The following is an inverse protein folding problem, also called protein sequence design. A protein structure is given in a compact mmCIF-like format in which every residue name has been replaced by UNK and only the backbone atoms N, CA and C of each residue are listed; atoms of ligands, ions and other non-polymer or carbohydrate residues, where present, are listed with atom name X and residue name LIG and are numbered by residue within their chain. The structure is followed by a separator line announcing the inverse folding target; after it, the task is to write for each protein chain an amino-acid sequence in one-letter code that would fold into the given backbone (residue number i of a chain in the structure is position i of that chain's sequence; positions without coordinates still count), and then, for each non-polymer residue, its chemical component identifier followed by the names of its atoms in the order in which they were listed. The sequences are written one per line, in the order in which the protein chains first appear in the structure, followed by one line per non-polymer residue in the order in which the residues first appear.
data_IF_581711130115
#
_entry.id   IF_581711130115
#
_cell.length_a   1.000
_cell.length_b   1.000
_cell.length_c   1.000
_cell.angle_alpha   90.00
_cell.angle_beta   90.00
_cell.angle_gamma   90.00
#
_symmetry.space_group_name_H-M   'P 1'
#
loop_
_entity.id
_entity.type
_entity.pdbx_description
1 polymer ?
#
# COMPACT_ATOMS: atom_id res chain seq x y z
N UNK A 1 -39.38 12.71 51.04
CA UNK A 1 -39.72 12.42 49.48
C UNK A 1 -39.27 14.14 49.26
N UNK A 2 -38.63 14.02 48.01
CA UNK A 2 -38.55 13.91 46.58
C UNK A 2 -37.01 13.88 46.14
N UNK A 3 -36.32 12.95 45.76
CA UNK A 3 -35.09 13.16 45.13
C UNK A 3 -34.93 13.64 44.30
N UNK A 4 -34.30 15.01 43.95
CA UNK A 4 -34.08 15.81 42.91
C UNK A 4 -33.32 15.21 41.35
N UNK A 5 -33.85 14.88 40.29
CA UNK A 5 -33.49 14.37 39.15
C UNK A 5 -32.59 15.07 38.85
N UNK A 6 -30.75 14.13 38.60
CA UNK A 6 -29.93 14.55 38.08
C UNK A 6 -30.12 14.39 36.48
N UNK A 7 -29.99 15.43 35.75
CA UNK A 7 -30.09 15.79 33.97
C UNK A 7 -29.06 14.88 33.39
N UNK A 8 -28.72 14.15 33.46
CA UNK A 8 -27.45 13.85 31.75
C UNK A 8 -27.78 14.48 30.61
N UNK A 9 -26.61 15.65 30.99
CA UNK A 9 -26.53 16.17 29.76
C UNK A 9 -26.06 15.35 28.48
N UNK A 10 -26.84 14.89 27.86
CA UNK A 10 -26.57 14.32 26.42
C UNK A 10 -25.69 15.74 25.58
N UNK A 11 -24.31 15.19 25.12
CA UNK A 11 -23.71 15.99 24.49
C UNK A 11 -24.21 16.54 22.90
N UNK A 12 -24.75 17.90 23.40
CA UNK A 12 -25.04 18.09 22.02
C UNK A 12 -24.01 18.71 20.89
N UNK A 13 -23.72 17.54 19.94
CA UNK A 13 -22.95 17.67 18.80
C UNK A 13 -23.53 18.41 17.90
N UNK A 14 -22.90 19.82 18.00
CA UNK A 14 -23.07 20.70 16.80
C UNK A 14 -22.54 19.64 15.31
N UNK A 15 -23.91 20.00 14.35
CA UNK A 15 -23.40 19.97 13.58
C UNK A 15 -22.41 20.43 12.06
N UNK A 16 -21.06 20.61 12.83
CA UNK A 16 -20.18 20.82 12.08
C UNK A 16 -19.93 19.88 10.99
N UNK A 17 -20.45 20.27 9.64
CA UNK A 17 -20.04 19.41 8.47
C UNK A 17 -18.73 18.86 8.31
N UNK A 18 -18.52 17.37 8.81
CA UNK A 18 -17.12 17.07 8.69
C UNK A 18 -17.50 16.16 6.82
N UNK A 19 -16.99 17.20 6.20
CA UNK A 19 -16.34 16.73 4.77
C UNK A 19 -15.49 15.62 4.73
N UNK A 20 -15.64 14.93 3.94
CA UNK A 20 -14.53 13.72 3.85
C UNK A 20 -13.48 14.24 3.84
N UNK A 21 -12.94 13.82 5.04
CA UNK A 21 -11.50 14.03 4.95
C UNK A 21 -10.41 13.11 3.97
N UNK A 22 -10.73 13.71 2.96
CA UNK A 22 -9.27 12.83 1.93
C UNK A 22 -8.25 12.50 2.63
N UNK A 23 -7.75 11.84 1.95
CA UNK A 23 -5.97 11.33 2.05
C UNK A 23 -5.25 12.05 1.21
N UNK A 24 -4.78 13.49 1.61
CA UNK A 24 -4.18 14.44 0.76
C UNK A 24 -3.07 13.92 0.34
N UNK A 25 -2.51 13.81 -0.60
CA UNK A 25 -1.16 13.75 -1.29
C UNK A 25 -0.60 15.36 -1.19
N UNK A 26 -1.41 16.50 -0.53
CA UNK A 26 -0.81 17.93 -0.39
C UNK A 26 0.90 18.05 0.03
N UNK A 27 1.30 16.95 0.74
CA UNK A 27 2.64 17.35 1.90
C UNK A 27 3.60 16.47 0.64
N UNK A 28 3.09 15.42 0.02
CA UNK A 28 4.17 14.20 -0.68
C UNK A 28 5.05 14.80 -1.37
N UNK A 29 6.49 14.13 -1.33
CA UNK A 29 7.40 14.92 -1.76
C UNK A 29 7.94 13.95 -3.27
N UNK A 30 7.23 14.62 -4.13
CA UNK A 30 6.97 14.02 -5.98
C UNK A 30 8.27 13.87 -6.16
N UNK A 31 8.55 12.39 -7.20
CA UNK A 31 9.62 12.71 -8.28
C UNK A 31 8.48 12.40 -9.71
N UNK A 32 8.89 13.61 -10.44
CA UNK A 32 7.85 13.22 -12.26
C UNK A 32 8.28 12.42 -12.43
N UNK A 33 7.57 11.80 -13.84
CA UNK A 33 7.67 11.09 -14.91
C UNK A 33 9.34 10.88 -15.34
N UNK A 34 9.41 12.07 -15.48
CA UNK A 34 11.21 12.40 -16.01
C UNK A 34 12.62 12.19 -14.85
N UNK A 35 11.52 11.82 -13.95
CA UNK A 35 12.93 12.04 -12.74
C UNK A 35 13.76 13.50 -12.39
N UNK A 36 13.62 14.20 -12.88
CA UNK A 36 13.41 15.94 -12.55
C UNK A 36 12.50 16.35 -11.43
N UNK A 37 13.13 17.60 -10.93
CA UNK A 37 12.44 17.85 -9.55
C UNK A 37 11.66 18.88 -10.12
N UNK A 38 10.04 18.49 -9.71
CA UNK A 38 9.37 19.68 -10.35
C UNK A 38 9.60 20.90 -9.44
N UNK A 39 9.34 22.51 -10.69
CA UNK A 39 9.80 23.17 -10.09
C UNK A 39 8.79 23.80 -9.57
N UNK A 40 9.41 24.69 -7.97
CA UNK A 40 8.82 25.02 -6.63
C UNK A 40 7.75 26.26 -7.71
N UNK A 41 6.72 26.07 -8.10
CA UNK A 41 5.58 26.96 -8.56
C UNK A 41 4.11 26.59 -7.24
N UNK A 42 3.68 27.77 -6.57
CA UNK A 42 3.01 27.26 -5.71
C UNK A 42 1.30 27.16 -6.13
N UNK A 43 0.88 26.15 -6.97
CA UNK A 43 0.08 26.17 -7.93
C UNK A 43 -0.37 24.87 -8.29
N UNK A 44 -0.09 23.48 -8.02
CA UNK A 44 -0.70 22.07 -8.50
C UNK A 44 -1.47 21.61 -7.20
N UNK A 45 -2.98 21.87 -7.78
CA UNK A 45 -3.81 21.68 -6.54
C UNK A 45 -4.04 19.92 -6.16
N UNK A 46 -3.83 19.97 -4.71
CA UNK A 46 -3.55 18.97 -4.21
C UNK A 46 -4.39 17.43 -4.60
N UNK A 47 -3.82 17.01 -5.45
CA UNK A 47 -4.45 15.73 -5.87
C UNK A 47 -5.16 15.22 -4.54
N UNK A 48 -6.68 15.14 -4.12
CA UNK A 48 -7.46 14.38 -3.12
C UNK A 48 -7.52 13.34 -3.67
N UNK A 49 -6.46 12.34 -3.44
CA UNK A 49 -6.64 10.68 -3.91
C UNK A 49 -8.08 10.46 -2.70
N UNK A 50 -9.08 10.53 -3.79
CA UNK A 50 -9.88 9.66 -2.60
C UNK A 50 -9.98 8.46 -1.81
N UNK A 51 -10.54 8.87 -0.66
CA UNK A 51 -10.78 7.44 0.03
C UNK A 51 -11.12 6.50 -0.57
N UNK A 52 -11.00 4.73 -0.59
CA UNK A 52 -11.69 4.19 -1.08
C UNK A 52 -12.76 4.10 -1.19
N UNK A 53 -13.61 4.40 -2.05
CA UNK A 53 -15.16 3.85 -2.13
C UNK A 53 -16.13 3.24 -1.24
N UNK A 54 -15.24 1.99 -0.47
CA UNK A 54 -15.91 1.78 0.82
C UNK A 54 -15.64 2.33 1.84
N UNK A 55 -15.45 2.60 2.01
CA UNK A 55 -15.05 3.76 3.39
C UNK A 55 -16.28 4.04 4.17
N UNK A 56 -15.98 3.34 5.67
CA UNK A 56 -17.61 3.66 5.98
C UNK A 56 -17.51 5.16 6.75
N UNK A 57 -18.71 5.69 6.74
CA UNK A 57 -18.47 7.20 7.45
C UNK A 57 -18.72 7.05 8.80
N UNK A 58 -17.71 8.03 9.51
CA UNK A 58 -17.67 7.96 10.53
C UNK A 58 -19.08 7.57 11.79
N UNK A 59 -19.85 8.34 11.17
CA UNK A 59 -21.11 8.94 11.74
C UNK A 59 -22.03 7.52 11.49
N UNK A 60 -22.62 7.22 10.40
CA UNK A 60 -23.03 5.83 10.34
C UNK A 60 -22.46 4.49 11.06
N UNK A 61 -21.14 4.56 11.37
CA UNK A 61 -20.59 3.31 12.67
C UNK A 61 -21.16 3.94 14.09
N UNK A 62 -21.09 5.04 14.48
CA UNK A 62 -21.34 5.67 15.24
C UNK A 62 -22.79 5.50 15.85
N UNK A 63 -23.66 5.89 15.04
CA UNK A 63 -24.84 5.35 14.91
C UNK A 63 -25.56 3.92 15.29
N UNK A 64 -24.73 2.95 14.07
CA UNK A 64 -24.72 1.81 14.47
C UNK A 64 -24.40 1.32 16.16
N UNK A 65 -23.39 1.39 16.50
CA UNK A 65 -22.85 1.29 17.72
C UNK A 65 -23.62 1.78 18.76
N UNK A 66 -24.31 2.88 18.50
CA UNK A 66 -24.84 3.83 20.17
C UNK A 66 -26.43 2.59 20.08
N UNK A 67 -26.80 2.23 19.05
CA UNK A 67 -27.98 1.23 18.75
C UNK A 67 -27.65 -0.04 19.40
N UNK A 68 -26.46 -0.66 19.76
CA UNK A 68 -26.51 -1.70 20.18
C UNK A 68 -26.74 -1.56 21.91
N UNK A 69 -27.07 -3.52 22.19
CA UNK A 69 -27.97 -3.12 23.60
C UNK A 69 -26.64 -3.63 24.65
N UNK A 70 -25.31 -3.73 24.42
CA UNK A 70 -24.34 -4.01 25.48
C UNK A 70 -22.70 -3.61 24.86
N UNK A 71 -21.72 -3.65 25.32
CA UNK A 71 -20.37 -3.38 24.68
C UNK A 71 -19.71 -4.36 24.24
N UNK A 72 -20.13 -5.48 24.52
CA UNK A 72 -19.96 -6.76 23.59
C UNK A 72 -20.61 -6.88 22.14
N UNK A 73 -21.70 -6.32 21.99
CA UNK A 73 -22.32 -6.28 20.83
C UNK A 73 -21.73 -4.54 19.98
N UNK A 74 -21.23 -4.40 20.60
CA UNK A 74 -20.40 -2.95 19.95
C UNK A 74 -19.38 -3.23 19.33
N UNK A 75 -18.60 -4.10 20.33
CA UNK A 75 -17.42 -4.97 19.43
C UNK A 75 -17.80 -5.20 18.47
N UNK A 76 -18.26 -6.80 18.16
CA UNK A 76 -18.94 -7.41 17.51
C UNK A 76 -19.42 -6.57 15.99
N UNK A 77 -19.86 -5.52 16.50
CA UNK A 77 -20.60 -4.57 14.74
C UNK A 77 -19.85 -4.04 14.51
N UNK A 78 -18.74 -3.13 15.63
CA UNK A 78 -17.43 -2.68 14.79
C UNK A 78 -16.54 -3.42 13.83
N UNK A 79 -16.43 -4.53 14.97
CA UNK A 79 -15.54 -5.65 14.12
C UNK A 79 -15.74 -5.72 12.53
N UNK A 80 -17.51 -6.53 12.65
CA UNK A 80 -18.23 -6.74 11.54
C UNK A 80 -18.11 -5.72 10.47
N UNK A 81 -18.13 -4.21 10.35
CA UNK A 81 -18.05 -2.99 9.79
C UNK A 81 -17.18 -2.79 9.13
N UNK A 82 -16.04 -2.63 10.06
CA UNK A 82 -14.49 -2.60 9.71
C UNK A 82 -14.10 -3.31 8.78
N UNK A 83 -14.09 -4.63 9.49
CA UNK A 83 -13.12 -5.60 9.01
C UNK A 83 -13.18 -5.78 7.51
N UNK A 84 -11.55 -6.21 6.81
CA UNK A 84 -11.68 -6.48 5.34
C UNK A 84 -12.82 -7.63 5.07
N UNK A 85 -13.72 -7.55 3.97
CA UNK A 85 -14.15 -8.66 3.46
C UNK A 85 -13.51 -9.45 2.32
N UNK A 86 -13.94 -10.76 2.33
CA UNK A 86 -13.69 -11.63 1.54
C UNK A 86 -13.08 -11.37 0.15
N UNK A 87 -14.38 -10.14 -0.72
CA UNK A 87 -14.10 -9.50 -1.86
C UNK A 87 -12.58 -8.48 -1.67
N UNK A 88 -12.55 -8.12 -0.48
CA UNK A 88 -11.43 -7.24 -0.73
C UNK A 88 -10.23 -7.67 -0.28
N UNK A 89 -9.97 -9.53 0.53
CA UNK A 89 -9.27 -10.26 0.32
C UNK A 89 -8.80 -11.03 -1.28
N UNK A 90 -9.84 -10.87 -2.00
CA UNK A 90 -9.83 -11.22 -3.13
C UNK A 90 -9.10 -10.15 -4.27
N UNK A 91 -9.44 -8.82 -4.09
CA UNK A 91 -8.65 -7.58 -4.97
C UNK A 91 -7.57 -7.65 -4.70
N UNK A 92 -6.94 -7.57 -3.32
CA UNK A 92 -5.85 -7.63 -2.63
C UNK A 92 -4.49 -8.32 -3.45
N UNK A 93 -5.26 -9.98 -3.21
CA UNK A 93 -4.57 -11.30 -4.23
C UNK A 93 -4.60 -11.26 -5.42
N UNK A 94 -5.42 -10.69 -6.30
CA UNK A 94 -5.14 -10.31 -7.69
C UNK A 94 -4.42 -9.26 -8.13
N UNK A 95 -4.33 -8.32 -7.44
CA UNK A 95 -3.41 -6.96 -7.48
C UNK A 95 -2.14 -7.30 -7.25
N UNK A 96 -2.00 -8.66 -5.88
CA UNK A 96 -0.54 -8.85 -6.12
C UNK A 96 0.22 -10.09 -7.61
N UNK A 97 -1.20 -10.84 -7.59
CA UNK A 97 -1.04 -11.74 -8.87
C UNK A 97 -0.41 -10.95 -10.13
N UNK A 98 -1.22 -10.03 -10.30
CA UNK A 98 -0.96 -8.91 -11.56
C UNK A 98 0.58 -8.41 -11.31
N UNK A 99 0.73 -7.75 -10.39
CA UNK A 99 2.22 -7.31 -10.10
C UNK A 99 3.08 -8.05 -10.35
N UNK A 100 3.26 -9.83 -9.95
CA UNK A 100 3.77 -10.77 -10.22
C UNK A 100 4.04 -10.97 -11.82
N UNK A 101 3.40 -11.27 -12.52
CA UNK A 101 2.91 -11.48 -13.59
C UNK A 101 3.58 -9.91 -14.30
N UNK A 102 3.13 -8.69 -13.90
CA UNK A 102 4.40 -7.85 -14.48
C UNK A 102 5.63 -7.90 -14.08
N UNK A 103 6.12 -7.82 -13.49
CA UNK A 103 7.20 -8.52 -12.61
C UNK A 103 8.21 -9.24 -13.65
N UNK A 104 7.35 -10.18 -13.89
CA UNK A 104 7.82 -11.65 -14.11
C UNK A 104 8.28 -11.57 -15.73
N UNK A 105 8.41 -10.62 -16.33
CA UNK A 105 8.32 -10.54 -17.96
C UNK A 105 9.51 -9.96 -17.88
N UNK A 106 10.06 -9.23 -16.70
CA UNK A 106 11.68 -8.62 -16.63
C UNK A 106 12.53 -9.59 -15.94
N UNK A 107 12.31 -10.16 -15.03
CA UNK A 107 13.02 -10.07 -13.31
C UNK A 107 12.68 -12.09 -13.24
N UNK A 108 13.28 -13.22 -13.17
CA UNK A 108 13.26 -14.22 -13.31
C UNK A 108 13.01 -14.51 -12.04
N UNK A 109 12.27 -15.82 -11.58
CA UNK A 109 12.21 -16.54 -9.99
C UNK A 109 11.69 -15.74 -9.00
N UNK A 110 10.77 -14.18 -9.13
CA UNK A 110 10.33 -13.76 -8.52
C UNK A 110 9.25 -14.01 -7.49
N UNK A 111 8.85 -13.84 -6.97
CA UNK A 111 7.73 -13.47 -5.95
C UNK A 111 7.04 -12.49 -5.34
N UNK A 112 6.01 -12.27 -5.25
CA UNK A 112 5.32 -11.15 -4.43
C UNK A 112 4.28 -11.43 -3.53
N UNK A 113 4.95 -10.60 -2.66
CA UNK A 113 3.90 -11.25 -0.73
C UNK A 113 3.22 -9.97 -0.36
N UNK A 114 2.13 -10.62 0.41
CA UNK A 114 1.43 -9.67 1.10
C UNK A 114 2.19 -9.81 1.99
N UNK A 115 1.99 -9.02 3.09
CA UNK A 115 2.49 -8.74 4.52
C UNK A 115 1.36 -7.24 5.23
N UNK A 116 1.75 -7.27 6.84
CA UNK A 116 1.26 -6.19 7.55
C UNK A 116 -0.52 -6.61 7.58
N UNK A 117 -1.26 -5.47 7.63
CA UNK A 117 -2.74 -5.25 8.30
C UNK A 117 -3.15 -6.30 7.26
N UNK A 118 -2.79 -6.76 5.61
CA UNK A 118 -3.53 -7.54 4.86
C UNK A 118 -3.71 -8.98 5.13
N UNK A 119 -2.75 -9.48 6.19
CA UNK A 119 -2.46 -11.10 6.78
C UNK A 119 -2.94 -11.27 8.18
N UNK A 120 -2.16 -10.40 9.11
CA UNK A 120 -2.36 -10.73 10.68
C UNK A 120 -3.79 -10.53 11.02
N UNK A 121 -4.93 -10.33 10.12
CA UNK A 121 -6.45 -10.69 10.92
C UNK A 121 -6.60 -9.12 11.27
N UNK A 122 -6.06 -8.24 11.38
CA UNK A 122 -6.38 -7.20 12.10
C UNK A 122 -6.17 -5.81 10.83
N UNK A 123 -6.73 -6.15 9.47
CA UNK A 123 -6.95 -5.06 8.79
C UNK A 123 -8.30 -4.92 8.48
N UNK A 124 -8.39 -3.09 8.34
CA UNK A 124 -9.53 -2.38 8.01
C UNK A 124 -10.00 -2.07 6.69
N UNK A 125 -11.27 -1.98 6.56
CA UNK A 125 -11.17 -1.24 5.34
C UNK A 125 -10.58 0.14 4.75
N UNK A 126 -10.30 0.26 3.73
CA UNK A 126 -9.67 1.44 3.16
C UNK A 126 -8.08 1.26 3.62
N UNK A 127 -7.86 0.16 4.68
CA UNK A 127 -6.47 0.00 5.08
C UNK A 127 -5.26 -0.27 3.75
N UNK A 128 -3.67 0.61 3.98
CA UNK A 128 -2.97 0.18 2.89
C UNK A 128 -2.64 -1.45 2.37
N UNK A 129 -2.28 -1.43 1.32
CA UNK A 129 -1.80 -3.29 1.25
C UNK A 129 -0.24 -3.24 0.99
N UNK A 130 0.10 -3.98 2.23
CA UNK A 130 1.36 -3.81 2.15
C UNK A 130 2.56 -4.79 1.49
N UNK A 131 2.75 -4.67 0.55
CA UNK A 131 3.70 -5.76 -0.76
C UNK A 131 5.19 -5.84 -0.87
N UNK A 132 5.97 -6.96 -0.72
CA UNK A 132 7.03 -7.45 -1.11
C UNK A 132 7.78 -8.04 -2.35
N UNK A 133 8.43 -7.30 -2.99
CA UNK A 133 9.29 -8.25 -3.82
C UNK A 133 10.34 -9.12 -3.14
N UNK A 134 10.17 -10.77 -3.51
CA UNK A 134 11.09 -11.65 -3.31
C UNK A 134 11.86 -11.53 -4.47
N UNK A 135 13.18 -11.93 -4.43
CA UNK A 135 13.82 -12.40 -5.68
C UNK A 135 14.37 -13.56 -4.88
N UNK A 136 14.11 -14.95 -5.99
CA UNK A 136 15.14 -16.16 -5.41
C UNK A 136 16.04 -16.16 -6.21
N UNK A 137 16.98 -15.19 -5.82
CA UNK A 137 18.64 -15.73 -6.20
C UNK A 137 19.12 -16.95 -5.58
N UNK A 138 19.08 -17.68 -5.78
CA UNK A 138 20.29 -18.82 -4.97
C UNK A 138 21.17 -18.19 -5.18
N UNK A 139 21.60 -17.97 -5.44
CA UNK A 139 23.32 -16.42 -4.92
C UNK A 139 23.36 -15.87 -3.82
N UNK A 140 22.88 -16.21 -2.49
CA UNK A 140 22.54 -15.78 -1.59
C UNK A 140 24.49 -14.77 -0.91
N UNK A 141 24.99 -15.56 -1.50
CA UNK A 141 26.41 -15.07 -1.33
C UNK A 141 27.12 -14.47 -2.34
N UNK A 142 26.54 -14.00 -3.66
CA UNK A 142 27.05 -12.90 -3.78
C UNK A 142 27.20 -11.56 -3.44
N UNK A 143 27.95 -10.80 -2.71
CA UNK A 143 27.39 -9.49 -1.93
C UNK A 143 27.87 -8.17 -2.77
N UNK A 144 27.97 -8.67 -4.26
CA UNK A 144 28.49 -7.50 -5.06
C UNK A 144 27.53 -6.99 -5.83
N UNK A 145 27.33 -6.09 -5.35
CA UNK A 145 26.20 -5.04 -6.47
C UNK A 145 26.57 -4.75 -7.68
N UNK A 146 25.77 -4.93 -8.72
CA UNK A 146 25.89 -4.60 -9.86
C UNK A 146 26.35 -3.35 -10.26
N UNK A 147 27.17 -2.73 -11.06
CA UNK A 147 27.75 -1.36 -11.01
C UNK A 147 27.25 -0.85 -12.16
N UNK A 148 25.68 -0.10 -11.97
CA UNK A 148 25.15 0.76 -13.22
C UNK A 148 25.77 1.87 -13.08
N UNK A 149 25.26 2.74 -14.43
CA UNK A 149 25.52 4.35 -14.37
C UNK A 149 23.98 4.72 -14.25
N UNK A 150 23.11 3.83 -14.86
CA UNK A 150 21.95 4.60 -14.23
C UNK A 150 20.74 3.22 -14.53
N UNK A 151 19.71 3.42 -14.29
CA UNK A 151 18.82 2.30 -14.09
C UNK A 151 18.65 2.13 -15.48
N UNK A 152 18.77 0.61 -16.02
CA UNK A 152 18.42 -0.01 -17.31
C UNK A 152 16.98 0.27 -17.64
N UNK A 153 16.43 0.37 -19.26
CA UNK A 153 15.33 0.52 -19.68
C UNK A 153 14.69 -0.51 -20.10
N UNK A 154 12.89 -0.97 -19.83
CA UNK A 154 12.39 -2.06 -20.34
C UNK A 154 12.42 -2.53 -21.24
N UNK A 155 12.97 -2.02 -22.47
CA UNK A 155 13.31 -2.65 -23.70
C UNK A 155 14.76 -3.15 -23.59
N UNK A 156 15.78 -2.48 -23.35
CA UNK A 156 17.04 -2.78 -22.96
C UNK A 156 16.88 -4.51 -21.96
N UNK A 157 16.21 -4.84 -21.30
CA UNK A 157 16.00 -5.69 -20.34
C UNK A 157 15.04 -6.86 -21.16
N UNK A 158 13.70 -6.47 -21.57
CA UNK A 158 13.19 -7.27 -22.50
C UNK A 158 13.71 -8.02 -23.46
N UNK A 159 14.95 -6.91 -24.30
CA UNK A 159 15.54 -7.23 -25.99
C UNK A 159 17.14 -8.29 -25.35
N UNK A 160 17.36 -8.11 -24.08
CA UNK A 160 18.39 -8.85 -23.83
C UNK A 160 19.91 -8.27 -23.70
N UNK A 161 20.05 -6.90 -23.63
CA UNK A 161 20.63 -6.11 -23.62
C UNK A 161 21.20 -5.63 -22.69
N UNK A 162 20.46 -5.50 -21.54
CA UNK A 162 20.84 -6.24 -19.97
C UNK A 162 19.85 -7.55 -19.36
N UNK A 163 21.28 -8.33 -19.32
CA UNK A 163 20.52 -9.12 -18.30
C UNK A 163 19.96 -9.27 -17.24
N UNK A 164 18.76 -10.19 -16.84
CA UNK A 164 17.62 -9.82 -15.65
C UNK A 164 18.66 -10.36 -14.22
N UNK A 165 19.72 -10.72 -14.67
CA UNK A 165 20.76 -11.33 -13.54
C UNK A 165 21.66 -10.08 -13.21
N UNK A 166 21.80 -9.02 -13.76
CA UNK A 166 22.23 -7.93 -13.64
C UNK A 166 21.34 -6.78 -12.76
N UNK A 167 19.62 -6.92 -13.34
CA UNK A 167 18.98 -6.18 -12.88
C UNK A 167 18.39 -6.42 -11.54
N UNK A 168 19.02 -7.82 -11.09
CA UNK A 168 18.22 -8.45 -9.58
C UNK A 168 19.60 -8.35 -8.83
N UNK A 169 20.71 -7.75 -9.07
CA UNK A 169 21.82 -7.08 -8.63
C UNK A 169 21.99 -5.99 -8.06
N UNK A 170 21.22 -5.27 -8.73
CA UNK A 170 21.24 -3.64 -8.38
C UNK A 170 20.64 -3.46 -6.74
N UNK A 171 21.34 -2.22 -6.65
CA UNK A 171 21.06 -1.56 -5.22
C UNK A 171 19.91 -1.43 -5.35
N UNK A 172 19.04 -1.30 -3.77
CA UNK A 172 17.52 -1.48 -2.98
C UNK A 172 17.01 -0.33 -4.09
N UNK A 173 17.85 0.66 -4.02
CA UNK A 173 17.34 2.16 -4.50
C UNK A 173 17.24 1.80 -6.34
N UNK A 174 17.75 1.40 -6.78
CA UNK A 174 18.08 1.29 -8.42
C UNK A 174 16.90 0.46 -9.15
N UNK A 175 16.74 -0.94 -7.91
CA UNK A 175 15.21 -1.57 -8.27
C UNK A 175 14.04 -1.00 -8.08
N UNK A 176 14.38 -0.34 -6.85
CA UNK A 176 12.84 0.49 -7.15
C UNK A 176 12.45 1.12 -8.17
N UNK A 177 13.46 2.17 -8.52
CA UNK A 177 13.29 2.73 -9.39
C UNK A 177 13.04 2.03 -11.09
N UNK A 178 13.66 0.49 -11.42
CA UNK A 178 13.16 -0.05 -12.06
C UNK A 178 11.62 -0.63 -11.86
N UNK A 179 11.43 -1.16 -10.82
CA UNK A 179 9.99 -1.08 -10.46
C UNK A 179 9.54 -0.32 -10.52
N UNK A 180 8.99 1.08 -10.55
CA UNK A 180 9.01 2.24 -10.98
C UNK A 180 8.47 2.37 -12.01
N UNK A 181 9.56 2.05 -12.87
CA UNK A 181 9.23 1.98 -14.61
C UNK A 181 8.35 0.75 -15.15
N UNK A 182 8.42 0.05 -14.65
CA UNK A 182 7.51 -1.35 -14.97
C UNK A 182 6.32 -1.07 -14.39
N UNK A 183 5.78 -0.21 -13.22
CA UNK A 183 4.16 -0.11 -13.03
C UNK A 183 3.59 1.53 -13.97
N UNK A 184 4.69 2.42 -14.25
CA UNK A 184 3.84 3.51 -14.85
C UNK A 184 3.97 2.66 -16.55
N UNK A 185 4.55 1.89 -17.20
CA UNK A 185 4.41 1.37 -18.27
C UNK A 185 3.19 0.06 -18.53
N UNK A 186 2.74 -0.76 -16.82
CA UNK A 186 1.91 -1.24 -17.39
C UNK A 186 0.79 -1.15 -16.51
N UNK A 187 1.14 -0.43 -15.90
CA UNK A 187 -0.56 0.12 -14.83
C UNK A 187 -0.94 1.63 -15.30
N UNK A 188 -1.59 1.53 -16.58
CA UNK A 188 -1.70 3.24 -17.16
C UNK A 188 -2.71 4.04 -15.77
N UNK A 189 -2.80 3.08 -14.97
CA UNK A 189 -4.09 3.72 -14.31
C UNK A 189 -3.75 4.13 -12.62
N UNK A 190 -1.98 3.83 -12.62
CA UNK A 190 -0.79 4.52 -11.73
C UNK A 190 -0.76 5.80 -11.96
N UNK A 191 -1.35 6.53 -11.76
CA UNK A 191 -1.03 8.28 -12.39
C UNK A 191 0.24 8.64 -11.15
N UNK A 192 0.48 8.39 -9.98
CA UNK A 192 2.06 9.05 -9.31
C UNK A 192 2.39 7.42 -8.31
N UNK A 193 3.47 7.62 -8.20
CA UNK A 193 4.48 6.61 -7.37
C UNK A 193 5.33 7.82 -6.80
N UNK A 194 5.20 7.55 -5.03
CA UNK A 194 5.49 8.09 -4.43
C UNK A 194 6.85 7.42 -3.76
N UNK A 195 8.77 7.76 -3.92
CA UNK A 195 9.82 7.45 -3.43
C UNK A 195 9.81 7.57 -1.88
N UNK A 196 9.27 6.80 -0.89
CA UNK A 196 9.94 6.69 0.64
C UNK A 196 11.07 6.57 0.71
N UNK A 197 11.87 7.71 1.02
CA UNK A 197 13.75 7.32 1.37
C UNK A 197 13.86 7.12 3.14
N UNK A 198 13.87 5.96 3.22
CA UNK A 198 13.86 4.98 4.76
C UNK A 198 14.60 4.37 4.84
N UNK A 199 15.34 3.62 6.06
CA UNK A 199 16.14 2.65 5.90
C UNK A 199 15.62 1.25 5.28
N UNK A 200 14.38 0.85 5.08
CA UNK A 200 13.95 0.29 4.15
C UNK A 200 13.37 0.97 3.20
N UNK A 201 13.65 1.54 1.83
CA UNK A 201 12.85 2.13 1.19
C UNK A 201 11.55 1.83 0.53
N UNK A 202 10.45 2.21 0.50
CA UNK A 202 8.98 1.61 -0.18
C UNK A 202 8.61 2.90 -1.70
N UNK A 203 7.89 2.32 -2.27
CA UNK A 203 7.26 2.91 -3.52
C UNK A 203 5.49 2.87 -2.27
N UNK A 204 5.20 4.27 -2.71
CA UNK A 204 4.10 4.41 -2.28
C UNK A 204 3.19 4.97 -3.19
N UNK A 205 2.03 3.96 -3.76
CA UNK A 205 1.19 4.31 -4.98
C UNK A 205 -0.27 3.89 -4.49
N UNK A 206 -0.90 4.38 -5.73
CA UNK A 206 -2.64 4.53 -5.50
C UNK A 206 -2.87 3.52 -6.40
N UNK A 207 -3.62 2.31 -7.03
CA UNK A 207 -4.02 1.76 -7.71
C UNK A 207 -5.79 1.67 -7.62
N UNK A 208 -5.82 2.87 -8.85
CA UNK A 208 -7.58 2.80 -8.88
C UNK A 208 -8.23 1.63 -9.42
N UNK A 209 -7.57 0.93 -10.41
CA UNK A 209 -8.40 -0.37 -10.83
C UNK A 209 -8.76 -1.41 -9.95
N UNK A 210 -8.07 -1.30 -8.58
CA UNK A 210 -8.47 -2.17 -7.34
C UNK A 210 -9.17 -1.14 -5.93
N UNK A 211 -8.98 0.01 -6.19
CA UNK A 211 -9.64 1.06 -5.19
C UNK A 211 -8.43 0.91 -4.16
N UNK A 212 -7.10 0.90 -4.00
CA UNK A 212 -6.13 0.38 -2.89
C UNK A 212 -5.01 0.93 -3.01
N UNK A 213 -4.67 1.86 -2.28
CA UNK A 213 -3.29 2.37 -1.64
C UNK A 213 -2.17 0.99 -1.79
N UNK A 214 -1.07 1.39 -2.19
CA UNK A 214 -0.27 0.23 -2.23
C UNK A 214 1.32 0.91 -1.22
N UNK A 215 1.74 0.25 -0.13
CA UNK A 215 3.09 0.50 0.32
C UNK A 215 4.10 -0.99 -0.50
N UNK A 216 4.84 -0.68 -1.52
CA UNK A 216 5.56 -1.55 -1.73
C UNK A 216 6.74 -1.22 -1.68
N UNK A 217 7.77 -2.96 -1.27
CA UNK A 217 9.05 -2.75 -0.75
C UNK A 217 9.71 -3.88 -1.32
N UNK A 218 10.97 -3.65 -1.08
CA UNK A 218 11.98 -5.48 -1.42
C UNK A 218 12.11 -6.07 -0.82
N UNK A 219 12.50 -7.29 -0.26
CA UNK A 219 12.26 -8.37 0.95
C UNK A 219 13.90 -7.58 1.23
N UNK A 220 14.21 -7.67 2.47
CA UNK A 220 15.51 -7.45 2.96
C UNK A 220 15.69 -8.86 3.99
N UNK A 221 17.27 -8.76 4.43
CA UNK A 221 17.19 -10.14 5.73
C UNK A 221 16.44 -9.82 6.75
N UNK A 222 15.76 -8.67 7.26
CA UNK A 222 14.98 -8.11 7.98
C UNK A 222 13.43 -8.59 8.33
N UNK A 223 12.53 -8.36 7.21
CA UNK A 223 11.46 -8.72 6.94
C UNK A 223 10.81 -10.22 6.70
N UNK A 224 12.10 -10.89 6.11
CA UNK A 224 11.85 -12.51 6.05
C UNK A 224 11.37 -12.94 7.46
N UNK A 225 12.05 -12.60 8.59
CA UNK A 225 11.83 -13.36 9.93
C UNK A 225 10.46 -12.94 10.24
N UNK A 226 9.95 -12.14 9.59
CA UNK A 226 8.15 -11.82 10.14
C UNK A 226 7.22 -12.58 9.12
N UNK A 227 7.61 -12.76 8.29
CA UNK A 227 7.41 -13.51 6.69
C UNK A 227 7.22 -15.20 6.78
N UNK A 228 8.77 -15.47 6.87
CA UNK A 228 8.61 -17.11 6.86
C UNK A 228 8.67 -17.60 8.65
N UNK A 229 8.66 -16.63 9.42
CA UNK A 229 8.57 -17.21 10.96
C UNK A 229 7.01 -17.61 11.48
N UNK A 230 5.86 -17.00 10.99
CA UNK A 230 4.53 -17.34 11.48
C UNK A 230 3.61 -17.37 10.63
N UNK A 231 3.21 -16.87 9.17
CA UNK A 231 2.57 -16.40 8.11
C UNK A 231 2.82 -18.03 6.64
N UNK A 232 3.75 -18.29 6.60
CA UNK A 232 4.03 -19.25 5.67
C UNK A 232 3.55 -20.61 6.03
N UNK A 233 2.79 -20.88 7.42
CA UNK A 233 2.28 -22.10 7.91
C UNK A 233 0.62 -22.24 7.70
N UNK A 234 0.14 -21.57 6.89
CA UNK A 234 -1.50 -21.51 6.96
C UNK A 234 -1.80 -21.19 5.19
N UNK A 235 -1.53 -21.55 4.53
CA UNK A 235 -2.07 -21.56 2.99
C UNK A 235 -2.20 -23.55 3.23
#
# INVERSE_FOLDING_TARGET
MIPGYIKQKSPIFTSAILLKKHHTTKNWKYLARDGKKPDKSPSEEAISVEEGSDSIRHLDLMSKLQNCSSLSKQIETFISELSLTSEDFKKRTAFCKELEEIFGIYLPKIKVHQFGSSINGLGFKGCDLDVCLQTNSEDKDVEDYAYLKDVPSLDDVKNGVVLPEIVLRMTPYFMLRFVRRMLFFHCPDIKKVLVIKARCPILRFYRSKYDIFCDFSLESKIYSANITGRYCSYV
#
